data_IF_392803412665
#
_entry.id   IF_392803412665
#
_cell.length_a   1.000
_cell.length_b   1.000
_cell.length_c   1.000
_cell.angle_alpha   90.00
_cell.angle_beta   90.00
_cell.angle_gamma   90.00
#
_symmetry.space_group_name_H-M   'P 1'
#
loop_
_entity.id
_entity.type
_entity.pdbx_description
1 polymer ?
#
# COMPACT_ATOMS: atom_id res chain seq x y z
N UNK A 1 4.86 8.02 10.28
CA UNK A 1 5.84 7.08 10.69
C UNK A 1 6.37 5.81 10.40
N UNK A 2 7.45 5.20 10.77
CA UNK A 2 7.88 4.15 10.00
C UNK A 2 7.41 2.95 10.98
N UNK A 3 6.08 2.21 10.06
CA UNK A 3 5.34 1.50 11.07
C UNK A 3 6.42 0.05 11.41
N UNK A 4 6.72 -0.21 10.43
CA UNK A 4 7.72 -1.57 10.29
C UNK A 4 8.94 -1.35 11.54
N UNK A 5 9.28 -0.36 11.76
CA UNK A 5 10.68 -0.43 12.39
C UNK A 5 9.67 -0.41 13.79
N UNK A 6 8.92 0.87 14.26
CA UNK A 6 8.18 0.89 15.38
C UNK A 6 7.74 -0.66 15.68
N UNK A 7 7.20 -1.23 15.36
CA UNK A 7 6.71 -2.96 15.55
C UNK A 7 7.93 -3.46 15.77
N UNK A 8 8.46 -3.74 15.05
CA UNK A 8 10.09 -4.57 15.39
C UNK A 8 10.85 -3.81 16.70
N UNK A 9 10.57 -2.97 17.17
CA UNK A 9 10.76 -2.06 18.47
C UNK A 9 10.13 -2.01 19.22
N UNK A 10 8.87 -2.75 19.20
CA UNK A 10 7.98 -3.14 20.45
C UNK A 10 6.99 -1.76 20.79
N UNK A 11 7.41 -0.66 19.67
CA UNK A 11 6.85 1.14 20.18
C UNK A 11 5.46 0.80 19.60
N UNK A 12 4.77 -0.42 18.74
CA UNK A 12 3.79 0.09 17.75
C UNK A 12 2.89 -1.51 18.23
N UNK A 13 1.60 -1.19 18.64
CA UNK A 13 1.00 -1.98 18.42
C UNK A 13 -0.15 -1.45 17.98
N UNK A 14 -0.78 -2.21 16.62
CA UNK A 14 -2.04 -1.88 15.85
C UNK A 14 -3.04 -2.02 16.53
N UNK A 15 -3.69 -3.32 17.26
CA UNK A 15 -4.50 -3.07 17.75
C UNK A 15 -4.84 -2.51 19.06
N UNK A 16 -3.94 -1.31 19.77
CA UNK A 16 -4.10 -1.22 20.57
C UNK A 16 -4.60 0.68 20.53
N UNK A 17 -4.29 0.72 19.51
CA UNK A 17 -4.83 2.30 18.99
C UNK A 17 -5.79 2.82 18.22
N UNK A 18 -6.80 3.17 18.92
CA UNK A 18 -8.00 3.73 17.81
C UNK A 18 -7.74 5.45 17.90
N UNK A 19 -8.00 5.62 16.82
CA UNK A 19 -7.87 7.54 15.98
C UNK A 19 -9.06 8.38 16.50
N UNK A 20 -8.87 9.01 17.35
CA UNK A 20 -9.80 10.06 17.75
C UNK A 20 -10.10 11.26 16.77
N UNK A 21 -8.77 11.41 15.95
CA UNK A 21 -8.92 12.76 15.64
C UNK A 21 -8.32 13.44 16.22
N UNK A 22 -7.87 13.68 17.29
CA UNK A 22 -7.53 14.22 18.76
C UNK A 22 -5.62 14.41 18.54
N UNK A 23 -5.26 15.29 18.82
CA UNK A 23 -3.76 15.36 19.07
C UNK A 23 -3.34 14.62 20.33
N UNK A 24 -2.10 13.50 20.42
CA UNK A 24 -1.90 12.70 21.45
C UNK A 24 -0.48 13.09 21.87
N UNK A 25 -0.03 13.52 22.36
CA UNK A 25 1.44 13.65 22.65
C UNK A 25 2.15 12.76 22.90
N UNK A 26 1.06 11.32 24.30
CA UNK A 26 1.83 10.39 24.30
C UNK A 26 2.18 9.34 22.96
N UNK A 27 1.56 9.04 21.87
CA UNK A 27 1.78 8.67 20.35
C UNK A 27 2.46 9.86 19.50
N UNK A 28 2.75 10.87 19.74
CA UNK A 28 3.86 11.68 19.16
C UNK A 28 5.07 11.18 19.76
N UNK A 29 5.15 11.44 21.10
CA UNK A 29 6.31 11.11 22.08
C UNK A 29 6.98 9.50 21.68
N UNK A 30 6.17 8.58 21.80
CA UNK A 30 6.28 7.58 21.38
C UNK A 30 6.80 6.93 19.90
N UNK A 31 6.54 7.56 19.31
CA UNK A 31 6.49 7.68 17.72
C UNK A 31 7.84 8.49 16.97
N UNK A 32 8.11 9.52 17.82
CA UNK A 32 9.07 10.70 17.26
C UNK A 32 10.14 9.86 16.59
N UNK A 33 11.03 9.20 17.59
CA UNK A 33 12.23 8.33 16.58
C UNK A 33 12.34 7.64 15.18
N UNK A 34 10.61 7.40 14.92
CA UNK A 34 10.16 6.98 13.56
C UNK A 34 9.67 7.49 12.94
N UNK A 35 9.41 8.90 13.22
CA UNK A 35 9.21 10.15 12.05
C UNK A 35 10.11 9.39 10.34
N UNK A 36 9.01 10.18 9.76
CA UNK A 36 9.86 10.31 8.39
C UNK A 36 9.38 11.29 7.59
N UNK A 37 10.85 12.03 7.21
CA UNK A 37 10.75 13.23 6.19
C UNK A 37 10.26 12.83 5.40
N UNK A 38 9.81 13.90 4.82
CA UNK A 38 10.30 14.16 3.21
C UNK A 38 8.82 13.91 2.23
N UNK A 39 7.80 13.47 2.88
CA UNK A 39 6.41 12.71 2.84
C UNK A 39 5.68 13.98 2.42
N UNK A 40 4.77 13.45 1.29
CA UNK A 40 3.92 14.69 0.43
C UNK A 40 2.48 14.17 0.77
N UNK A 41 1.29 14.95 1.12
CA UNK A 41 -0.08 14.62 1.39
C UNK A 41 -0.50 15.85 0.53
N UNK A 42 -1.48 15.32 -0.49
CA UNK A 42 -2.47 15.77 -1.00
C UNK A 42 -3.99 15.93 -0.65
N UNK A 43 -5.03 17.23 -0.20
CA UNK A 43 -5.90 16.94 0.17
C UNK A 43 -7.02 17.82 -1.15
N UNK A 44 -8.54 16.83 -1.13
CA UNK A 44 -9.09 17.29 -2.08
C UNK A 44 -10.20 17.17 -1.15
N UNK A 45 -11.10 18.75 -1.31
CA UNK A 45 -12.51 18.69 -0.52
C UNK A 45 -13.48 18.06 -1.39
N UNK A 46 -14.08 16.85 -0.77
CA UNK A 46 -15.19 16.35 -1.95
C UNK A 46 -16.58 16.54 -1.52
N UNK A 47 -16.79 16.81 -0.46
CA UNK A 47 -18.16 16.75 -0.40
C UNK A 47 -18.63 18.10 0.96
N UNK A 48 -19.89 18.27 0.87
CA UNK A 48 -20.38 19.07 1.90
C UNK A 48 -20.69 18.06 3.47
N UNK A 49 -20.38 18.90 4.30
CA UNK A 49 -21.37 18.30 6.07
C UNK A 49 -22.89 18.56 5.66
N UNK A 50 -23.22 17.72 5.76
CA UNK A 50 -24.87 17.73 6.30
C UNK A 50 -25.31 17.25 7.63
N UNK A 51 -26.04 18.12 8.26
CA UNK A 51 -26.42 17.45 9.78
C UNK A 51 -27.99 16.24 9.31
N UNK A 52 -27.72 15.49 10.06
CA UNK A 52 -28.79 14.39 9.98
C UNK A 52 -29.22 14.13 10.77
N UNK A 53 -30.66 13.89 11.37
CA UNK A 53 -31.63 14.03 12.30
C UNK A 53 -32.75 13.20 12.30
N UNK A 54 -32.73 12.23 12.69
CA UNK A 54 -33.43 11.00 12.08
C UNK A 54 -34.52 10.75 13.64
N UNK A 55 -35.96 10.22 13.52
CA UNK A 55 -36.34 9.22 14.56
C UNK A 55 -36.00 7.65 14.39
N UNK A 56 -35.31 7.45 15.22
CA UNK A 56 -35.01 5.95 15.44
C UNK A 56 -36.06 5.19 16.71
N UNK A 57 -36.78 4.65 16.58
CA UNK A 57 -37.42 3.88 17.72
C UNK A 57 -37.99 4.96 18.38
N UNK A 58 -38.79 6.01 18.17
CA UNK A 58 -39.31 7.52 19.14
C UNK A 58 -37.81 7.98 19.68
N UNK A 59 -36.31 8.29 19.59
CA UNK A 59 -35.58 8.49 19.69
C UNK A 59 -34.94 9.59 18.76
N UNK A 60 -34.77 10.67 19.20
CA UNK A 60 -33.17 11.48 18.23
C UNK A 60 -32.54 10.78 18.08
N UNK A 61 -31.81 10.54 16.80
CA UNK A 61 -30.59 10.26 16.54
C UNK A 61 -29.73 11.19 15.42
N UNK A 62 -29.03 11.75 15.94
CA UNK A 62 -28.14 13.21 15.44
C UNK A 62 -26.63 12.53 14.94
N UNK A 63 -26.82 12.84 13.60
CA UNK A 63 -25.49 12.15 12.98
C UNK A 63 -24.80 12.70 11.59
N UNK A 64 -24.00 13.13 11.16
CA UNK A 64 -23.31 13.73 10.02
C UNK A 64 -23.28 12.85 8.84
N UNK A 65 -24.12 13.34 7.66
CA UNK A 65 -24.18 13.17 6.23
C UNK A 65 -23.00 14.06 5.34
N UNK A 66 -22.24 13.59 4.48
CA UNK A 66 -21.67 13.65 3.23
C UNK A 66 -22.36 13.57 2.34
N UNK A 67 -22.86 15.16 1.56
CA UNK A 67 -22.96 15.37 0.08
C UNK A 67 -22.20 15.66 -0.36
N UNK A 68 -22.29 14.46 -2.06
CA UNK A 68 -21.63 14.32 -2.91
C UNK A 68 -22.88 15.52 -4.00
N UNK A 69 -22.56 16.16 -4.65
CA UNK A 69 -22.86 17.42 -5.76
C UNK A 69 -22.79 16.55 -7.08
N UNK A 70 -22.21 15.95 -7.30
CA UNK A 70 -22.13 15.82 -8.78
C UNK A 70 -21.04 16.61 -9.30
N UNK A 71 -20.11 17.43 -8.50
CA UNK A 71 -19.01 17.89 -9.12
C UNK A 71 -17.97 16.94 -9.50
N UNK A 72 -17.12 17.43 -10.72
CA UNK A 72 -16.14 16.76 -11.01
C UNK A 72 -15.16 16.28 -10.29
N UNK A 73 -15.16 17.08 -8.38
CA UNK A 73 -14.59 15.91 -7.78
C UNK A 73 -14.91 15.05 -7.17
N UNK A 74 -16.21 14.98 -6.50
CA UNK A 74 -17.32 13.93 -6.61
C UNK A 74 -17.37 12.67 -7.65
N UNK A 75 -17.46 13.34 -8.92
CA UNK A 75 -17.55 11.99 -9.97
C UNK A 75 -16.27 11.26 -9.98
N UNK A 76 -14.99 11.96 -9.81
CA UNK A 76 -13.79 10.89 -9.84
C UNK A 76 -13.47 10.04 -9.23
N UNK A 77 -14.52 10.59 -7.47
CA UNK A 77 -14.16 9.88 -6.21
C UNK A 77 -15.00 8.55 -5.78
N UNK A 78 -16.02 8.95 -6.26
CA UNK A 78 -17.10 8.03 -5.78
C UNK A 78 -17.17 6.17 -6.81
N UNK A 79 -16.26 6.39 -7.90
CA UNK A 79 -16.17 5.39 -8.88
C UNK A 79 -15.42 4.47 -8.73
N UNK A 80 -14.33 5.34 -8.16
CA UNK A 80 -12.89 4.79 -7.61
C UNK A 80 -13.16 3.99 -6.63
N UNK A 81 -14.14 4.26 -5.85
CA UNK A 81 -14.38 3.11 -4.69
C UNK A 81 -15.50 2.27 -4.48
N UNK A 82 -16.09 2.48 -5.45
CA UNK A 82 -17.36 1.73 -6.18
C UNK A 82 -18.73 2.07 -5.58
N UNK A 83 -18.40 3.73 -5.01
CA UNK A 83 -20.08 3.60 -5.00
C UNK A 83 -20.93 3.76 -6.22
N UNK A 84 -22.12 4.34 -5.69
CA UNK A 84 -22.95 4.31 -6.48
C UNK A 84 -24.54 5.46 -5.73
N UNK A 85 -25.31 5.76 -6.33
CA UNK A 85 -26.55 6.38 -5.83
C UNK A 85 -27.37 5.39 -4.87
N UNK A 86 -27.11 3.86 -5.10
CA UNK A 86 -27.74 2.93 -4.57
C UNK A 86 -27.36 2.95 -2.96
N UNK A 87 -26.18 3.08 -2.72
CA UNK A 87 -25.41 3.04 -1.26
C UNK A 87 -25.57 4.15 -0.85
N UNK A 88 -26.31 5.63 -1.18
CA UNK A 88 -27.25 6.73 -0.13
C UNK A 88 -27.77 6.47 0.77
N UNK A 89 -27.19 7.28 1.62
CA UNK A 89 -28.22 7.22 2.87
C UNK A 89 -29.62 7.81 2.47
N UNK A 90 -29.46 8.97 1.89
CA UNK A 90 -30.46 9.69 0.81
C UNK A 90 -30.41 10.70 0.08
N UNK A 91 -31.05 10.79 -0.99
CA UNK A 91 -31.04 11.93 -1.80
C UNK A 91 -31.72 12.47 -2.33
N UNK A 92 -31.55 14.13 -2.05
CA UNK A 92 -32.09 14.66 -1.98
C UNK A 92 -31.53 16.29 -2.54
N UNK A 93 -32.44 16.83 -3.17
CA UNK A 93 -32.26 17.96 -4.52
C UNK A 93 -31.03 17.37 -5.46
N UNK A 94 -30.91 15.86 -5.87
CA UNK A 94 -30.05 15.74 -6.76
C UNK A 94 -28.68 15.49 -6.05
N UNK A 95 -27.84 15.54 -4.97
CA UNK A 95 -27.19 15.01 -4.42
C UNK A 95 -27.55 14.19 -3.33
N UNK A 96 -26.47 13.16 -3.61
CA UNK A 96 -26.65 11.70 -2.69
C UNK A 96 -25.42 12.16 -1.50
N UNK A 97 -26.26 11.81 -0.36
CA UNK A 97 -25.66 11.68 1.01
C UNK A 97 -25.37 10.74 1.68
N UNK A 98 -24.00 10.40 1.79
CA UNK A 98 -23.27 9.34 2.29
C UNK A 98 -23.28 9.17 4.05
N UNK A 99 -23.59 8.00 4.97
CA UNK A 99 -22.40 8.57 6.20
C UNK A 99 -20.79 8.16 6.23
N UNK A 100 -20.27 7.99 7.36
CA UNK A 100 -18.47 7.76 7.28
C UNK A 100 -18.76 6.25 7.20
N UNK A 101 -19.69 5.63 7.83
CA UNK A 101 -19.20 4.23 7.45
C UNK A 101 -19.68 3.67 6.40
N UNK A 102 -20.79 4.23 5.20
CA UNK A 102 -20.31 3.60 3.88
C UNK A 102 -19.05 4.00 3.38
N UNK A 103 -18.80 5.14 3.57
CA UNK A 103 -17.93 5.70 2.57
C UNK A 103 -16.59 4.83 3.12
N UNK A 104 -16.22 4.49 4.66
CA UNK A 104 -14.83 3.85 4.94
C UNK A 104 -15.01 2.92 4.34
N UNK A 105 -15.93 1.89 4.48
CA UNK A 105 -16.29 0.72 4.17
C UNK A 105 -15.90 0.08 2.49
N UNK A 106 -16.63 0.98 1.87
CA UNK A 106 -16.37 1.20 0.25
C UNK A 106 -14.90 1.66 0.17
N UNK A 107 -14.43 2.13 0.78
CA UNK A 107 -12.89 2.37 0.32
C UNK A 107 -12.09 1.50 1.05
N UNK A 108 -12.42 1.10 1.63
CA UNK A 108 -11.48 -0.57 2.24
C UNK A 108 -11.75 -1.51 1.59
N UNK A 109 -13.14 -2.00 1.20
CA UNK A 109 -13.51 -3.16 -0.11
C UNK A 109 -12.53 -2.47 -0.98
N UNK A 110 -12.93 -1.36 -1.68
CA UNK A 110 -12.21 -1.31 -2.88
C UNK A 110 -10.32 -1.63 -2.75
N UNK A 111 -9.91 -1.24 -1.57
CA UNK A 111 -8.74 -1.19 -1.65
C UNK A 111 -8.18 -2.86 -1.15
N UNK A 112 -8.82 -3.28 -0.29
CA UNK A 112 -8.62 -4.81 -0.79
C UNK A 112 -9.22 -5.66 -1.99
N UNK A 113 -9.99 -4.92 -2.52
CA UNK A 113 -10.10 -5.68 -3.72
C UNK A 113 -9.20 -5.05 -4.84
N UNK A 114 -8.49 -4.45 -4.73
CA UNK A 114 -7.05 -3.58 -5.77
C UNK A 114 -6.98 -2.28 -5.43
N UNK A 115 -5.73 -2.73 -4.73
CA UNK A 115 -5.22 -1.20 -3.76
C UNK A 115 -4.56 -0.29 -5.14
N UNK A 116 -3.43 -0.78 -5.81
CA UNK A 116 -3.26 -0.07 -6.63
C UNK A 116 -4.09 0.90 -7.70
N UNK A 117 -4.93 0.01 -8.29
CA UNK A 117 -5.76 1.01 -9.32
C UNK A 117 -6.84 1.82 -8.36
N UNK A 118 -7.31 1.79 -7.14
CA UNK A 118 -7.47 2.52 -6.46
C UNK A 118 -6.70 3.80 -6.02
N UNK A 119 -5.59 3.33 -4.92
CA UNK A 119 -4.62 4.20 -5.08
C UNK A 119 -4.35 5.23 -6.27
N UNK A 120 -3.91 4.55 -7.68
CA UNK A 120 -3.50 5.41 -8.75
C UNK A 120 -5.18 6.72 -9.14
N UNK A 121 -6.18 6.00 -8.98
CA UNK A 121 -7.05 6.62 -9.55
C UNK A 121 -7.90 7.86 -8.66
N UNK A 122 -7.46 7.50 -6.83
CA UNK A 122 -7.53 8.52 -6.08
C UNK A 122 -6.56 9.52 -5.87
N UNK A 123 -5.22 9.14 -7.00
CA UNK A 123 -3.98 10.16 -6.62
C UNK A 123 -4.44 10.75 -7.76
N UNK A 124 -4.75 10.36 -8.85
CA UNK A 124 -5.16 11.52 -9.82
C UNK A 124 -6.32 12.40 -9.88
N UNK A 125 -7.47 12.34 -9.12
CA UNK A 125 -7.90 12.96 -8.60
C UNK A 125 -7.82 13.98 -7.49
N UNK A 126 -6.88 13.99 -6.81
CA UNK A 126 -6.46 14.31 -5.68
C UNK A 126 -5.26 15.40 -6.79
N UNK A 127 -4.32 14.81 -7.47
CA UNK A 127 -3.28 15.61 -8.10
C UNK A 127 -4.25 17.04 -9.62
N UNK A 128 -5.19 16.51 -9.70
CA UNK A 128 -6.23 17.52 -10.61
C UNK A 128 -6.44 18.75 -9.51
N UNK A 129 -7.40 18.66 -8.60
CA UNK A 129 -7.93 19.26 -7.77
C UNK A 129 -7.70 19.74 -6.64
N UNK A 130 -6.86 18.91 -6.55
CA UNK A 130 -6.37 19.28 -4.73
C UNK A 130 -5.15 19.91 -4.27
N UNK A 131 -5.33 20.01 -3.00
CA UNK A 131 -3.80 21.05 -2.51
C UNK A 131 -2.72 20.10 -1.91
N UNK A 132 -1.69 20.31 -2.49
CA UNK A 132 -0.29 19.88 -1.86
C UNK A 132 -0.05 20.36 -0.65
N UNK A 133 -0.03 19.76 0.44
CA UNK A 133 0.52 20.05 1.82
C UNK A 133 2.31 20.20 1.46
N UNK A 134 2.77 20.66 2.82
CA UNK A 134 4.10 20.98 2.45
C UNK A 134 4.78 19.56 3.39
N UNK A 135 6.16 19.20 2.42
CA UNK A 135 6.58 17.91 3.05
C UNK A 135 7.11 18.01 4.34
N UNK A 136 6.44 16.54 5.15
CA UNK A 136 7.03 16.42 6.51
C UNK A 136 8.03 16.79 6.85
N UNK A 137 8.07 17.61 8.25
CA UNK A 137 9.78 17.98 8.57
C UNK A 137 10.54 17.02 9.29
N UNK A 138 11.57 17.23 9.50
CA UNK A 138 12.64 16.00 10.23
C UNK A 138 12.06 15.40 11.47
N UNK A 139 10.63 16.30 12.09
CA UNK A 139 9.85 15.48 13.43
C UNK A 139 8.34 14.51 12.76
N UNK A 140 8.59 14.14 11.43
CA UNK A 140 7.59 13.78 10.56
C UNK A 140 5.95 14.72 10.82
N UNK A 141 6.30 15.93 10.57
CA UNK A 141 4.68 16.32 10.68
C UNK A 141 4.88 17.54 9.73
N UNK A 142 3.43 17.54 9.47
CA UNK A 142 3.49 18.78 8.10
C UNK A 142 1.40 19.03 8.70
N UNK A 143 0.97 20.13 8.24
CA UNK A 143 -0.31 21.04 8.44
C UNK A 143 -0.90 21.60 7.39
N UNK A 144 -2.28 21.83 7.50
CA UNK A 144 -3.05 22.57 6.45
C UNK A 144 -3.66 23.65 7.64
N UNK A 145 -3.67 24.70 7.13
CA UNK A 145 -4.76 25.81 7.82
C UNK A 145 -5.80 26.54 6.83
N UNK A 146 -6.65 27.12 7.81
CA UNK A 146 -7.64 27.87 7.00
C UNK A 146 -8.97 26.89 6.04
N UNK A 147 -8.96 25.73 6.64
CA UNK A 147 -9.93 24.90 5.56
C UNK A 147 -11.05 25.16 5.68
N UNK A 148 -11.81 24.94 4.96
CA UNK A 148 -13.12 25.11 4.18
C UNK A 148 -13.73 23.76 5.32
N UNK A 149 -14.91 23.73 5.77
CA UNK A 149 -16.08 22.80 6.50
C UNK A 149 -16.13 21.77 5.48
N UNK A 150 -16.45 20.50 5.62
CA UNK A 150 -16.20 19.54 4.76
C UNK A 150 -15.74 18.26 5.02
N UNK A 151 -15.99 17.36 3.93
CA UNK A 151 -15.56 16.03 3.71
C UNK A 151 -14.01 16.69 3.18
N UNK A 152 -12.90 15.60 3.24
CA UNK A 152 -11.79 16.01 2.29
C UNK A 152 -11.26 14.18 2.00
N UNK A 153 -10.59 14.11 0.86
CA UNK A 153 -10.09 13.24 0.76
C UNK A 153 -8.48 13.58 0.34
N UNK A 154 -8.15 12.62 1.45
CA UNK A 154 -6.19 12.58 1.85
C UNK A 154 -5.81 11.72 0.92
N UNK A 155 -4.51 11.96 0.23
CA UNK A 155 -3.89 11.04 -0.41
C UNK A 155 -2.49 11.15 -0.60
N UNK A 156 -1.35 10.18 0.04
CA UNK A 156 -0.13 10.20 0.16
C UNK A 156 0.14 10.37 -1.42
N UNK A 157 1.11 11.72 -2.15
CA UNK A 157 1.48 12.12 -2.96
C UNK A 157 2.74 11.76 -3.70
N UNK A 158 3.44 11.81 -2.75
CA UNK A 158 5.21 11.47 -2.43
C UNK A 158 5.38 11.25 -1.36
N UNK A 159 6.64 9.89 -1.56
CA UNK A 159 7.72 9.18 -0.38
C UNK A 159 9.05 9.15 -0.71
N UNK A 160 9.26 9.55 0.48
CA UNK A 160 11.22 9.41 -0.05
C UNK A 160 11.15 7.67 -0.64
N UNK A 161 12.48 7.56 -1.21
CA UNK A 161 12.81 6.48 -1.56
C UNK A 161 13.02 5.14 -0.84
N UNK A 162 13.25 5.37 0.51
CA UNK A 162 12.76 4.58 1.62
C UNK A 162 11.62 3.98 2.33
N UNK A 163 10.96 4.38 1.34
CA UNK A 163 9.30 4.00 2.02
C UNK A 163 9.15 3.16 1.06
N UNK A 164 8.88 1.39 1.07
CA UNK A 164 8.41 0.54 0.96
C UNK A 164 6.84 0.44 0.50
N UNK A 165 6.14 0.79 1.48
CA UNK A 165 4.46 0.75 1.06
C UNK A 165 4.58 2.15 2.03
N UNK A 166 3.02 2.54 1.19
CA UNK A 166 2.50 4.13 1.49
C UNK A 166 1.58 3.84 2.44
N UNK A 167 0.47 4.75 2.97
CA UNK A 167 -0.93 5.01 3.81
C UNK A 167 -1.27 4.67 2.57
N UNK A 168 -3.00 3.68 3.48
CA UNK A 168 -3.71 4.15 2.09
C UNK A 168 -4.52 5.57 2.38
N UNK A 169 -5.47 5.97 0.77
CA UNK A 169 -6.09 6.91 0.97
C UNK A 169 -7.09 7.04 2.37
N UNK A 170 -7.37 8.02 2.70
CA UNK A 170 -8.22 7.96 3.90
C UNK A 170 -9.19 9.30 3.59
N UNK A 171 -10.36 9.68 4.26
CA UNK A 171 -11.19 10.45 4.48
C UNK A 171 -11.05 11.16 5.75
N UNK A 172 -10.81 12.45 5.41
CA UNK A 172 -11.05 13.62 7.01
C UNK A 172 -12.24 14.44 6.94
N UNK A 173 -13.16 14.46 7.77
CA UNK A 173 -14.14 15.39 8.17
C UNK A 173 -13.79 16.60 8.78
N UNK A 174 -13.84 17.72 8.16
CA UNK A 174 -13.75 19.58 9.19
C UNK A 174 -15.00 20.07 9.61
N UNK A 175 -15.90 20.05 10.22
CA UNK A 175 -15.27 19.53 11.91
C UNK A 175 -15.57 17.93 12.24
N UNK A 176 -14.36 17.28 12.43
CA UNK A 176 -14.94 15.96 12.79
C UNK A 176 -15.95 15.76 14.37
N UNK A 177 -16.40 15.35 14.98
CA UNK A 177 -17.31 14.95 16.17
C UNK A 177 -16.48 13.96 17.29
N UNK A 178 -16.39 14.61 18.00
CA UNK A 178 -15.85 13.12 18.99
C UNK A 178 -16.25 11.54 19.14
N UNK A 179 -15.61 11.02 19.58
CA UNK A 179 -16.14 9.81 19.49
C UNK A 179 -17.22 9.42 20.25
N UNK A 180 -17.88 9.78 21.19
CA UNK A 180 -18.90 10.09 21.92
C UNK A 180 -20.11 10.98 21.49
N UNK A 181 -19.82 11.88 20.25
CA UNK A 181 -20.29 12.59 19.59
C UNK A 181 -21.47 14.21 20.25
N UNK A 182 -20.51 14.70 21.04
CA UNK A 182 -20.98 15.42 22.38
C UNK A 182 -19.86 16.61 21.94
N UNK A 183 -18.96 16.60 21.15
CA UNK A 183 -18.53 17.37 20.46
C UNK A 183 -17.46 18.14 19.56
N UNK A 184 -17.64 19.16 18.89
CA UNK A 184 -16.81 19.24 17.07
C UNK A 184 -15.70 19.36 17.43
N UNK A 185 -14.77 18.54 16.75
CA UNK A 185 -13.30 19.06 16.47
C UNK A 185 -12.38 19.85 15.80
N UNK A 186 -12.27 20.97 15.13
CA UNK A 186 -11.54 21.73 14.47
C UNK A 186 -10.60 21.75 13.86
N UNK A 187 -9.76 20.85 15.16
CA UNK A 187 -8.23 20.82 14.84
C UNK A 187 -8.16 19.14 14.86
N UNK A 188 -8.28 19.04 13.50
CA UNK A 188 -7.91 17.35 13.26
C UNK A 188 -6.61 16.38 13.22
N UNK A 189 -5.81 15.91 14.10
CA UNK A 189 -4.79 15.35 14.30
C UNK A 189 -4.82 13.68 13.61
N UNK A 190 -4.14 13.60 12.58
CA UNK A 190 -4.34 11.77 12.03
C UNK A 190 -2.59 11.61 11.99
N UNK A 191 -2.27 10.16 12.18
CA UNK A 191 -1.15 9.89 12.25
C UNK A 191 -0.94 8.37 11.03
N UNK A 192 -0.30 9.16 10.08
CA UNK A 192 -0.42 8.31 8.48
C UNK A 192 1.01 7.20 9.21
N UNK A 193 1.02 5.82 8.60
CA UNK A 193 1.94 4.85 8.94
C UNK A 193 2.27 4.08 7.24
N UNK A 194 3.56 4.76 7.30
CA UNK A 194 3.92 3.65 6.32
C UNK A 194 5.01 2.69 6.75
N UNK A 195 5.79 1.74 5.95
CA UNK A 195 6.72 0.88 5.71
C UNK A 195 8.13 1.00 5.08
N UNK A 196 8.90 1.21 5.75
CA UNK A 196 10.18 1.38 5.60
C UNK A 196 10.93 0.25 5.23
N UNK A 197 12.55 0.51 4.79
CA UNK A 197 13.29 -0.42 4.18
C UNK A 197 13.07 -1.54 2.74
N UNK A 198 14.29 -1.17 2.55
CA UNK A 198 14.42 -2.42 1.17
C UNK A 198 14.49 -3.85 1.53
N UNK A 199 13.59 -4.34 1.06
CA UNK A 199 13.70 -5.89 0.54
C UNK A 199 15.46 -6.15 1.19
N UNK A 200 15.49 -7.38 1.55
CA UNK A 200 16.63 -8.28 1.69
C UNK A 200 16.82 -8.76 0.30
N UNK A 201 18.00 -8.25 -0.22
CA UNK A 201 17.93 -9.23 -1.87
C UNK A 201 19.02 -9.63 -2.10
N UNK A 202 19.21 -11.33 -2.13
CA UNK A 202 20.09 -12.11 -2.82
C UNK A 202 19.99 -12.79 -4.09
N UNK A 203 21.24 -12.30 -4.69
CA UNK A 203 21.10 -13.09 -5.79
C UNK A 203 22.46 -13.80 -6.02
N UNK A 204 22.49 -15.26 -6.56
CA UNK A 204 23.21 -16.15 -6.44
C UNK A 204 23.16 -17.19 -7.96
N UNK A 205 23.76 -17.70 -8.16
CA UNK A 205 23.78 -18.79 -9.74
C UNK A 205 24.81 -19.56 -9.42
N UNK A 206 24.13 -20.85 -9.98
CA UNK A 206 24.83 -22.23 -10.26
C UNK A 206 24.72 -23.08 -11.70
N UNK A 207 25.90 -23.71 -12.01
CA UNK A 207 25.50 -24.26 -12.96
C UNK A 207 24.48 -25.20 -13.52
N UNK A 208 23.74 -24.82 -14.58
CA UNK A 208 22.50 -25.91 -14.76
C UNK A 208 23.24 -27.71 -14.72
N UNK A 209 22.43 -28.70 -15.02
CA UNK A 209 22.85 -29.42 -15.05
C UNK A 209 23.19 -30.40 -15.99
N UNK A 210 22.88 -29.56 -17.11
CA UNK A 210 23.33 -30.21 -18.63
C UNK A 210 24.68 -29.42 -18.63
N UNK A 211 25.35 -28.42 -18.08
CA UNK A 211 26.50 -27.67 -18.48
C UNK A 211 27.25 -28.21 -18.30
N UNK A 212 28.67 -28.15 -19.29
CA UNK A 212 30.00 -28.90 -19.29
C UNK A 212 31.21 -27.65 -18.16
N UNK A 213 30.61 -27.37 -17.58
CA UNK A 213 31.50 -26.35 -16.78
C UNK A 213 32.15 -26.85 -15.45
N UNK A 214 33.07 -26.77 -14.92
CA UNK A 214 33.93 -27.42 -14.00
C UNK A 214 33.41 -27.74 -12.31
N UNK A 215 32.40 -26.82 -12.13
CA UNK A 215 31.72 -27.42 -11.25
C UNK A 215 30.96 -28.32 -11.05
N UNK A 216 31.59 -29.76 -11.17
CA UNK A 216 30.45 -31.35 -10.90
C UNK A 216 30.52 -31.31 -9.75
N UNK A 217 29.81 -30.19 -8.61
CA UNK A 217 29.39 -30.37 -7.80
C UNK A 217 28.02 -31.43 -7.91
N UNK A 218 27.22 -32.06 -7.11
CA UNK A 218 26.51 -32.99 -7.11
C UNK A 218 25.23 -32.41 -7.69
N UNK A 219 24.83 -31.67 -8.79
CA UNK A 219 23.29 -30.73 -9.09
C UNK A 219 22.29 -31.69 -9.25
N UNK A 220 21.93 -32.21 -8.08
CA UNK A 220 20.97 -33.12 -8.28
C UNK A 220 19.42 -32.35 -7.93
N UNK A 221 19.22 -31.21 -7.27
CA UNK A 221 17.99 -30.65 -7.30
C UNK A 221 18.27 -29.06 -6.79
N UNK A 222 16.88 -28.27 -7.48
CA UNK A 222 17.28 -26.82 -7.66
C UNK A 222 17.21 -26.42 -5.85
N UNK A 223 17.98 -25.96 -5.54
CA UNK A 223 18.78 -25.24 -4.57
C UNK A 223 19.84 -25.34 -3.65
N UNK A 224 20.27 -26.92 -4.25
CA UNK A 224 21.83 -26.98 -4.35
C UNK A 224 22.74 -26.43 -4.94
N UNK A 225 24.03 -26.18 -4.10
CA UNK A 225 25.04 -25.79 -4.97
C UNK A 225 24.75 -23.94 -5.40
N UNK A 226 23.73 -23.33 -5.15
CA UNK A 226 23.53 -21.92 -5.86
C UNK A 226 24.80 -21.60 -4.78
N UNK A 227 25.38 -20.37 -5.65
CA UNK A 227 26.75 -19.13 -4.89
C UNK A 227 26.65 -18.36 -5.43
N UNK A 228 27.34 -17.82 -4.87
CA UNK A 228 27.87 -15.53 -5.54
C UNK A 228 28.54 -16.05 -7.09
N UNK A 229 29.06 -17.17 -7.48
CA UNK A 229 29.52 -17.55 -8.78
C UNK A 229 29.46 -18.68 -9.10
N UNK A 230 30.16 -19.18 -10.26
CA UNK A 230 29.37 -20.59 -11.27
C UNK A 230 30.61 -20.27 -12.29
N UNK A 231 31.28 -21.72 -12.42
CA UNK A 231 31.66 -21.78 -13.67
C UNK A 231 31.27 -22.20 -14.85
N UNK A 232 31.25 -21.58 -15.90
CA UNK A 232 30.67 -21.78 -17.38
C UNK A 232 30.99 -21.76 -18.65
N UNK A 233 31.04 -22.58 -19.79
CA UNK A 233 31.77 -22.53 -20.92
C UNK A 233 30.67 -21.76 -21.87
N UNK A 234 31.35 -21.17 -22.98
CA UNK A 234 30.33 -20.78 -24.25
C UNK A 234 29.17 -21.79 -24.39
N UNK A 235 28.16 -21.06 -24.48
CA UNK A 235 27.26 -22.31 -24.55
C UNK A 235 26.80 -22.87 -23.60
N UNK A 236 26.74 -22.99 -22.39
CA UNK A 236 26.22 -23.24 -21.10
C UNK A 236 25.21 -22.72 -20.62
N UNK A 237 24.10 -23.33 -19.91
CA UNK A 237 23.57 -22.46 -19.28
C UNK A 237 23.57 -22.82 -18.12
N UNK A 238 23.21 -21.64 -17.23
CA UNK A 238 23.43 -21.46 -16.04
C UNK A 238 21.83 -20.72 -15.26
N UNK A 239 21.76 -21.43 -14.25
CA UNK A 239 20.75 -20.61 -13.29
C UNK A 239 20.84 -20.31 -12.21
N UNK A 240 19.82 -19.09 -12.18
CA UNK A 240 19.93 -17.75 -11.03
C UNK A 240 18.68 -17.94 -10.19
N UNK A 241 19.32 -17.79 -9.01
CA UNK A 241 18.42 -17.31 -8.08
C UNK A 241 18.47 -16.09 -7.25
N UNK A 242 17.09 -14.97 -7.69
CA UNK A 242 16.63 -13.77 -6.36
C UNK A 242 16.49 -14.47 -4.96
N UNK A 243 16.63 -14.11 -4.46
CA UNK A 243 15.87 -14.27 -2.52
C UNK A 243 15.46 -12.83 -2.75
N UNK A 244 14.30 -12.27 -1.95
CA UNK A 244 14.31 -11.22 -1.24
C UNK A 244 13.26 -11.22 -0.48
N UNK A 245 13.26 -11.06 0.63
CA UNK A 245 12.43 -10.64 2.41
C UNK A 245 11.36 -9.45 1.48
N UNK A 246 10.31 -10.07 1.70
CA UNK A 246 8.69 -9.26 1.77
C UNK A 246 8.67 -8.34 3.28
N UNK A 247 7.83 -7.22 3.16
CA UNK A 247 7.88 -6.51 4.08
C UNK A 247 6.83 -7.05 4.50
N UNK A 248 6.44 -7.07 5.83
CA UNK A 248 5.24 -7.31 6.93
C UNK A 248 4.24 -6.26 6.97
N UNK A 249 2.72 -6.39 6.28
CA UNK A 249 2.15 -5.54 6.19
C UNK A 249 1.05 -5.72 7.85
N UNK A 250 1.60 -4.46 8.81
CA UNK A 250 1.26 -4.73 9.87
C UNK A 250 -0.47 -3.22 10.68
N UNK A 251 -1.10 -2.91 9.23
CA UNK A 251 -1.79 -2.19 9.35
C UNK A 251 -3.01 -2.25 8.62
N UNK A 252 -4.36 -2.55 8.17
CA UNK A 252 -5.06 -2.00 7.08
C UNK A 252 -4.97 -0.68 6.57
N UNK A 253 -4.27 0.25 6.94
CA UNK A 253 -4.12 1.33 6.18
C UNK A 253 -2.64 1.08 5.19
N UNK A 254 -1.93 0.24 4.73
CA UNK A 254 -0.74 -0.31 4.51
C UNK A 254 -1.15 -0.99 3.15
N UNK A 255 -0.73 -0.69 2.46
CA UNK A 255 -0.60 -1.87 1.42
C UNK A 255 0.50 -1.69 0.44
N UNK A 256 1.24 -3.08 -0.34
CA UNK A 256 2.15 -2.89 -1.35
C UNK A 256 1.85 -2.90 -2.76
N UNK A 257 2.24 -1.31 -3.33
CA UNK A 257 1.46 -1.26 -4.44
C UNK A 257 2.29 -1.19 -5.41
N UNK A 258 3.05 -1.35 -5.17
CA UNK A 258 4.10 -2.10 -6.28
C UNK A 258 5.39 -2.87 -5.64
N UNK A 259 5.61 -3.95 -6.97
CA UNK A 259 7.14 -5.05 -6.86
C UNK A 259 7.63 -4.80 -8.13
N UNK A 260 8.69 -5.15 -8.11
CA UNK A 260 9.14 -4.85 -9.26
C UNK A 260 10.96 -5.65 -9.12
N UNK A 261 11.19 -6.33 -10.06
CA UNK A 261 12.71 -6.87 -10.05
C UNK A 261 13.49 -6.63 -11.43
N UNK A 262 14.44 -5.92 -10.84
CA UNK A 262 14.78 -5.46 -12.14
C UNK A 262 16.26 -5.86 -12.37
N UNK A 263 16.71 -7.03 -13.25
CA UNK A 263 18.20 -7.97 -13.49
C UNK A 263 18.85 -7.35 -14.81
N UNK A 264 20.24 -7.19 -14.32
CA UNK A 264 20.74 -7.03 -15.67
C UNK A 264 22.14 -7.72 -15.51
N UNK A 265 21.98 -8.68 -16.49
CA UNK A 265 23.10 -9.69 -17.02
C UNK A 265 24.16 -9.10 -17.47
N UNK A 266 25.72 -9.59 -17.51
CA UNK A 266 26.63 -9.23 -17.94
C UNK A 266 27.08 -9.33 -19.56
N UNK A 267 27.80 -8.49 -19.82
CA UNK A 267 27.97 -9.19 -21.39
C UNK A 267 28.55 -10.57 -21.52
N UNK A 268 27.73 -11.20 -22.45
CA UNK A 268 28.17 -12.26 -22.93
C UNK A 268 27.41 -13.23 -22.16
N UNK A 269 26.41 -12.89 -21.52
CA UNK A 269 25.29 -13.92 -20.89
C UNK A 269 23.70 -13.46 -21.34
N UNK A 270 22.85 -14.44 -21.88
CA UNK A 270 21.75 -13.71 -21.82
C UNK A 270 20.89 -14.88 -21.37
N UNK A 271 19.22 -13.68 -21.18
CA UNK A 271 18.17 -14.84 -20.82
C UNK A 271 17.82 -15.76 -21.82
N UNK A 272 17.41 -16.80 -20.81
CA UNK A 272 16.41 -17.53 -21.46
C UNK A 272 15.25 -17.48 -21.18
N UNK A 273 14.20 -16.52 -22.19
CA UNK A 273 13.08 -16.58 -22.40
C UNK A 273 11.97 -17.43 -21.81
N UNK A 274 10.87 -16.80 -20.85
CA UNK A 274 10.27 -17.92 -20.58
C UNK A 274 10.02 -18.99 -19.61
N UNK A 275 10.67 -18.19 -19.03
CA UNK A 275 11.39 -19.56 -17.90
C UNK A 275 11.29 -18.82 -16.62
N UNK A 276 10.33 -17.85 -16.15
CA UNK A 276 10.78 -17.77 -14.59
C UNK A 276 9.60 -18.28 -13.93
N UNK A 277 9.88 -18.15 -13.21
CA UNK A 277 8.85 -18.92 -12.07
C UNK A 277 9.37 -18.17 -10.86
N UNK A 278 8.11 -17.63 -10.01
CA UNK A 278 8.10 -16.93 -8.89
C UNK A 278 7.24 -18.12 -7.60
N UNK A 279 8.67 -18.52 -6.36
CA UNK A 279 7.47 -19.12 -5.41
C UNK A 279 7.72 -18.19 -3.77
N UNK A 280 7.11 -18.38 -3.56
CA UNK A 280 6.61 -17.73 -2.11
C UNK A 280 6.88 -18.40 -0.81
N UNK A 281 7.49 -17.85 0.37
CA UNK A 281 7.56 -19.13 1.38
C UNK A 281 7.27 -17.88 2.78
N UNK A 282 6.97 -18.74 3.83
CA UNK A 282 6.58 -18.27 4.90
C UNK A 282 7.85 -18.23 5.62
N UNK A 283 9.14 -18.33 5.40
CA UNK A 283 10.34 -18.51 6.14
C UNK A 283 11.64 -18.32 5.47
N UNK A 284 12.08 -17.33 5.85
CA UNK A 284 13.51 -17.16 5.02
C UNK A 284 14.19 -18.18 4.84
N UNK A 285 14.32 -19.30 5.80
CA UNK A 285 15.06 -20.18 4.43
C UNK A 285 14.51 -20.97 3.60
N UNK A 286 13.43 -20.83 3.27
CA UNK A 286 12.64 -20.78 2.18
C UNK A 286 12.34 -22.17 2.27
N UNK A 287 11.96 -22.97 2.69
CA UNK A 287 11.27 -24.34 3.54
C UNK A 287 9.70 -24.46 3.63
N UNK A 288 9.01 -23.69 3.86
CA UNK A 288 7.67 -23.61 4.04
C UNK A 288 6.91 -22.98 2.67
N UNK A 289 7.16 -23.87 1.56
CA UNK A 289 6.49 -22.48 0.45
C UNK A 289 5.24 -22.84 0.43
N UNK A 290 4.61 -21.26 0.39
CA UNK A 290 2.77 -21.06 0.47
C UNK A 290 2.44 -21.40 -1.19
N UNK A 291 3.50 -20.59 -2.77
CA UNK A 291 2.38 -20.68 -4.10
C UNK A 291 3.96 -20.59 -4.66
N UNK A 292 3.39 -21.13 -5.71
CA UNK A 292 4.42 -21.19 -6.97
C UNK A 292 3.68 -20.23 -8.49
N UNK A 293 4.54 -19.59 -8.75
CA UNK A 293 3.68 -19.12 -9.80
C UNK A 293 4.61 -18.76 -11.18
N UNK A 294 4.50 -19.41 -12.06
CA UNK A 294 5.14 -19.92 -13.37
C UNK A 294 4.32 -18.40 -13.77
N UNK A 295 5.48 -17.77 -15.25
CA UNK A 295 5.02 -16.67 -16.23
C UNK A 295 3.85 -16.71 -16.66
N UNK A 296 3.30 -17.45 -17.31
CA UNK A 296 1.84 -17.13 -17.63
C UNK A 296 1.04 -17.54 -16.79
N UNK A 297 1.12 -17.44 -15.44
CA UNK A 297 0.18 -17.42 -14.16
C UNK A 297 -0.80 -16.25 -13.98
N UNK A 298 -0.38 -14.78 -14.58
CA UNK A 298 -1.21 -13.60 -14.94
C UNK A 298 -0.51 -12.83 -13.63
N UNK A 299 0.03 -13.41 -12.73
CA UNK A 299 0.19 -12.47 -11.28
C UNK A 299 1.70 -11.65 -11.44
N UNK A 300 2.34 -11.98 -12.25
CA UNK A 300 3.34 -11.07 -12.77
C UNK A 300 3.57 -10.84 -14.02
N UNK A 301 4.57 -9.86 -14.73
CA UNK A 301 4.66 -9.69 -16.45
C UNK A 301 6.20 -9.61 -16.03
N UNK A 302 6.67 -10.10 -17.29
CA UNK A 302 8.05 -9.82 -17.51
C UNK A 302 8.41 -9.48 -18.76
N UNK A 303 8.97 -8.26 -19.06
CA UNK A 303 9.92 -7.44 -19.91
C UNK A 303 10.96 -7.54 -19.97
N UNK A 304 11.95 -7.80 -21.38
CA UNK A 304 13.26 -8.01 -21.81
C UNK A 304 13.26 -6.85 -22.69
N UNK A 305 14.65 -6.18 -22.13
CA UNK A 305 15.62 -5.27 -22.94
C UNK A 305 16.35 -5.94 -23.42
N UNK A 306 17.01 -6.32 -24.84
CA UNK A 306 17.86 -7.02 -25.04
C UNK A 306 19.23 -5.66 -25.67
N UNK A 307 19.06 -4.90 -25.71
CA UNK A 307 20.12 -3.70 -25.97
C UNK A 307 20.83 -3.39 -24.47
N UNK A 308 19.96 -3.31 -23.14
CA UNK A 308 20.36 -3.15 -22.08
C UNK A 308 20.66 -4.45 -21.69
N UNK A 309 20.33 -5.41 -21.87
CA UNK A 309 20.38 -7.02 -21.52
C UNK A 309 20.01 -7.10 -19.88
N UNK A 310 18.71 -6.66 -20.10
CA UNK A 310 17.78 -6.19 -18.78
C UNK A 310 16.74 -6.90 -18.40
N UNK A 311 16.18 -8.02 -17.74
CA UNK A 311 14.98 -8.33 -17.49
C UNK A 311 14.39 -7.78 -16.47
N UNK A 312 12.92 -7.08 -16.63
CA UNK A 312 12.23 -6.66 -15.57
C UNK A 312 10.64 -7.56 -15.08
N UNK A 313 10.67 -7.98 -13.74
CA UNK A 313 9.56 -8.65 -13.25
C UNK A 313 8.74 -7.87 -12.32
N UNK A 314 7.91 -7.38 -13.10
CA UNK A 314 6.70 -6.47 -12.23
C UNK A 314 5.36 -7.31 -11.98
N UNK A 315 4.92 -6.94 -10.72
CA UNK A 315 4.09 -7.85 -10.35
C UNK A 315 2.50 -7.14 -10.74
N UNK A 316 1.68 -8.22 -11.20
CA UNK A 316 0.27 -7.29 -11.03
C UNK A 316 -0.41 -7.09 -10.58
N UNK A 317 -1.64 -7.01 -10.59
CA UNK A 317 -2.40 -6.00 -9.41
C UNK A 317 -3.50 -7.49 -8.61
N UNK A 318 -3.53 -8.22 -9.21
CA UNK A 318 -3.32 -9.65 -8.86
C UNK A 318 -2.35 -10.74 -8.13
N UNK A 319 -1.14 -10.61 -8.58
CA UNK A 319 -0.12 -10.64 -7.72
C UNK A 319 -0.05 -10.08 -6.58
N UNK A 320 -0.15 -8.74 -6.57
CA UNK A 320 0.12 -7.48 -5.34
C UNK A 320 -0.49 -7.78 -4.46
N UNK A 321 -2.41 -8.07 -4.82
CA UNK A 321 -3.23 -8.73 -3.94
C UNK A 321 -3.30 -9.50 -2.68
N UNK A 322 -2.27 -10.62 -3.88
CA UNK A 322 -2.13 -12.45 -3.00
C UNK A 322 -0.70 -11.74 -1.79
N UNK A 323 0.20 -11.05 -2.31
CA UNK A 323 1.34 -10.63 -1.75
C UNK A 323 0.57 -9.93 -0.07
N UNK A 324 -0.04 -8.84 -0.67
CA UNK A 324 -0.33 -8.33 0.50
C UNK A 324 -1.60 -8.88 1.73
N UNK A 325 -2.32 -9.98 1.09
CA UNK A 325 -2.74 -10.81 1.59
C UNK A 325 -2.16 -12.11 2.35
N UNK A 326 -0.91 -12.63 1.98
CA UNK A 326 -0.03 -13.47 2.82
C UNK A 326 0.83 -12.27 3.63
N UNK A 327 1.30 -11.36 3.38
CA UNK A 327 2.03 -10.51 4.21
C UNK A 327 1.40 -9.60 5.47
N UNK A 328 -0.31 -9.67 5.45
CA UNK A 328 -0.26 -8.87 6.55
C UNK A 328 -1.24 -9.87 7.57
N UNK A 329 -0.12 -9.14 8.83
CA UNK A 329 -0.17 -9.92 10.57
C UNK A 329 -1.43 -9.21 11.08
N UNK A 330 -2.24 -8.33 10.65
CA UNK A 330 -2.85 -7.52 11.65
C UNK A 330 -4.41 -8.64 11.46
N UNK A 331 -4.88 -8.78 12.89
CA UNK A 331 -6.04 -9.48 13.18
C UNK A 331 -7.26 -8.26 12.28
N UNK A 332 -8.37 -9.28 12.17
CA UNK A 332 -9.47 -8.19 12.13
C UNK A 332 -10.29 -8.34 13.71
N UNK A 333 -10.08 -6.93 14.54
CA UNK A 333 -11.01 -7.03 15.46
C UNK A 333 -12.05 -6.52 14.91
N UNK A 334 -13.23 -7.26 15.15
CA UNK A 334 -14.73 -7.04 14.42
C UNK A 334 -14.98 -5.45 15.00
#
# INVERSE_FOLDING_TARGET
YDITKASSDGAWDAESYVSTGLHDDAVVDKLAKYAIQGVEFTYLRVADIAMNSELVDGQRQVGVLYGFDGSEHSNAVLPAIGLTAADAHKTEGGINYFTSDTLNSKLSAALAANATTVKNALEAAVKDGGVAMTETDATGHTSASEMEQGLYLVVETRVPENVTSTCNPFFVSLPMTTIDGSEWNYDVTVYPKNQTGNPDLEKTVREAKSSTGKNTGNLTDIGDSYAHTASASIGDTVDYQIISTLPTITSKASALSEYTYVDTLSKGIKYDKNDVVIEFFKDAGCTDKIVTWAENSGKFTVGYDDTANTMTIKMTESGLAEINEATSVYTDSV
#
